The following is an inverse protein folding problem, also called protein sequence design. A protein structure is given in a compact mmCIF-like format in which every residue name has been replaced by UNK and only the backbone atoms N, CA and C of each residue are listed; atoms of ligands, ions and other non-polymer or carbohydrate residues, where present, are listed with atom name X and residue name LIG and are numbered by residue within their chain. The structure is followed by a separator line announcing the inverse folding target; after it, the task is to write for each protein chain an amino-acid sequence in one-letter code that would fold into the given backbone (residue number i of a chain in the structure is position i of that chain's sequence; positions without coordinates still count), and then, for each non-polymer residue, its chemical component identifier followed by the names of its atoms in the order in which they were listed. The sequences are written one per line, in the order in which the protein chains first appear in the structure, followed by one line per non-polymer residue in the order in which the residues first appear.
data_IF_485268179295
#
_entry.id   IF_485268179295
#
_cell.length_a   1.000
_cell.length_b   1.000
_cell.length_c   1.000
_cell.angle_alpha   90.00
_cell.angle_beta   90.00
_cell.angle_gamma   90.00
#
_symmetry.space_group_name_H-M   'P 1'
#
loop_
_entity.id
_entity.type
_entity.pdbx_description
1 polymer ?
#
# COMPACT_ATOMS: atom_id res chain seq x y z
N UNK A 1 -11.86 11.34 17.97
CA UNK A 1 -12.05 9.78 18.14
C UNK A 1 -10.82 9.08 17.40
N UNK A 2 -9.78 8.68 18.52
CA UNK A 2 -8.57 8.18 17.94
C UNK A 2 -8.23 7.25 16.78
N UNK A 3 -8.27 6.55 15.34
CA UNK A 3 -8.58 5.97 14.18
C UNK A 3 -6.91 5.09 14.62
N UNK A 4 -6.62 4.07 15.49
CA UNK A 4 -5.73 3.45 15.43
C UNK A 4 -5.76 2.38 14.74
N UNK A 5 -4.63 2.81 13.85
CA UNK A 5 -3.56 1.73 12.93
C UNK A 5 -2.11 1.86 13.90
N UNK A 6 -2.17 1.04 14.65
CA UNK A 6 -0.88 0.22 15.07
C UNK A 6 0.20 1.44 14.66
N UNK A 7 0.87 2.12 15.71
CA UNK A 7 2.01 2.99 15.81
C UNK A 7 2.61 1.74 16.06
N UNK A 8 3.42 0.79 16.06
CA UNK A 8 4.04 0.26 16.34
C UNK A 8 5.51 0.04 15.69
N UNK A 9 6.34 1.21 15.85
CA UNK A 9 7.45 1.35 14.74
C UNK A 9 8.20 0.34 14.52
N UNK A 10 8.08 -0.31 13.21
CA UNK A 10 8.83 -1.64 12.79
C UNK A 10 9.87 -1.22 13.54
N UNK A 11 10.31 -2.93 13.98
CA UNK A 11 11.88 -3.16 14.40
C UNK A 11 12.74 -2.94 13.36
N UNK A 12 12.89 -3.23 12.03
CA UNK A 12 14.06 -2.89 11.18
C UNK A 12 13.92 -2.17 10.42
N UNK A 13 15.53 -1.38 9.89
CA UNK A 13 15.18 -0.73 9.00
C UNK A 13 14.80 -0.52 7.70
N UNK A 14 14.29 0.16 6.54
CA UNK A 14 14.02 -0.85 5.05
C UNK A 14 15.48 -1.48 4.43
N UNK A 15 16.63 -1.04 5.15
CA UNK A 15 18.00 -1.41 4.58
C UNK A 15 17.94 -2.79 5.19
N UNK A 16 18.12 -3.32 6.50
CA UNK A 16 18.28 -3.94 7.16
C UNK A 16 17.08 -5.27 6.76
N UNK A 17 16.13 -4.84 6.63
CA UNK A 17 14.36 -5.89 5.81
C UNK A 17 14.93 -5.98 4.48
N UNK A 18 15.54 -5.41 3.69
CA UNK A 18 15.72 -5.77 2.21
C UNK A 18 17.09 -6.56 2.49
N UNK A 19 18.17 -6.40 3.75
CA UNK A 19 18.95 -7.54 3.37
C UNK A 19 18.72 -8.53 4.08
N UNK A 20 17.71 -8.54 5.23
CA UNK A 20 17.25 -9.66 5.52
C UNK A 20 16.59 -10.76 4.18
N UNK A 21 15.35 -9.97 3.34
CA UNK A 21 15.10 -10.78 1.89
C UNK A 21 16.00 -11.20 1.37
N UNK A 22 16.98 -10.25 1.28
CA UNK A 22 17.99 -10.72 -0.43
C UNK A 22 18.61 -12.21 0.18
N UNK A 23 18.59 -11.70 1.68
CA UNK A 23 19.77 -13.42 1.86
C UNK A 23 18.87 -14.83 2.60
N UNK A 24 17.57 -14.25 2.10
CA UNK A 24 17.02 -15.46 2.15
C UNK A 24 16.29 -15.92 0.87
N UNK A 25 16.14 -14.76 0.14
CA UNK A 25 16.15 -15.15 -1.64
C UNK A 25 16.81 -16.21 -2.32
N UNK A 26 17.32 -16.89 -3.38
CA UNK A 26 17.58 -17.05 -4.18
C UNK A 26 18.25 -16.08 -5.22
N UNK A 27 18.37 -14.85 -5.02
CA UNK A 27 18.86 -14.18 -6.17
C UNK A 27 20.59 -13.46 -5.13
N UNK A 28 20.83 -13.15 -6.04
CA UNK A 28 22.15 -12.56 -6.29
C UNK A 28 22.27 -10.63 -6.15
N UNK A 29 22.75 -9.67 -5.49
CA UNK A 29 23.07 -8.44 -5.91
C UNK A 29 22.72 -8.69 -7.56
N UNK A 30 23.62 -8.81 -8.53
CA UNK A 30 23.42 -8.57 -9.89
C UNK A 30 22.24 -9.07 -10.46
N UNK A 31 21.53 -10.27 -10.35
CA UNK A 31 20.03 -10.54 -10.57
C UNK A 31 19.28 -9.78 -10.35
N UNK A 32 19.44 -8.98 -9.02
CA UNK A 32 17.97 -8.00 -8.65
C UNK A 32 18.38 -6.99 -9.30
N UNK A 33 19.65 -6.52 -9.21
CA UNK A 33 20.01 -4.95 -10.58
C UNK A 33 19.50 -5.42 -11.64
N UNK A 34 19.87 -6.70 -11.98
CA UNK A 34 19.05 -6.49 -13.93
C UNK A 34 17.46 -6.54 -13.95
N UNK A 35 16.67 -6.82 -12.85
CA UNK A 35 15.41 -7.60 -12.94
C UNK A 35 14.61 -5.77 -12.50
N UNK A 36 15.53 -5.04 -11.17
CA UNK A 36 14.91 -3.29 -11.31
C UNK A 36 15.53 -2.58 -12.04
N UNK A 37 16.02 -2.90 -13.13
CA UNK A 37 16.71 -1.85 -14.24
C UNK A 37 17.57 -0.94 -13.67
N UNK A 38 18.32 -1.12 -12.51
CA UNK A 38 19.23 -0.06 -11.90
C UNK A 38 20.72 -0.75 -12.10
N UNK A 39 21.93 0.02 -11.17
CA UNK A 39 23.01 -0.56 -11.38
C UNK A 39 23.20 -1.41 -9.96
N UNK A 40 23.97 -2.96 -10.30
CA UNK A 40 24.36 -3.02 -9.03
C UNK A 40 25.17 -2.14 -8.25
N UNK A 41 25.54 -1.66 -8.17
CA UNK A 41 26.33 -0.83 -7.01
C UNK A 41 25.04 -0.12 -6.45
N UNK A 42 24.06 0.00 -6.65
CA UNK A 42 23.09 1.18 -6.53
C UNK A 42 22.37 -0.10 -5.31
N UNK A 43 21.78 -1.40 -5.95
CA UNK A 43 21.23 -2.16 -4.99
C UNK A 43 22.30 -2.49 -3.99
N UNK A 44 23.54 -2.61 -3.98
CA UNK A 44 24.50 -2.60 -2.54
C UNK A 44 24.20 -1.21 -1.87
N UNK A 45 24.35 -0.34 -2.32
CA UNK A 45 24.11 0.73 -1.31
C UNK A 45 22.45 1.04 -0.76
N UNK A 46 21.59 0.68 -1.65
CA UNK A 46 20.27 0.56 -0.75
C UNK A 46 20.23 -0.79 0.26
N UNK A 47 20.93 -1.91 0.27
CA UNK A 47 20.84 -2.89 0.77
C UNK A 47 21.56 -2.63 2.38
N UNK A 48 22.92 -1.64 1.98
CA UNK A 48 23.58 -1.42 3.05
C UNK A 48 23.13 -0.66 3.61
N UNK A 49 22.07 0.14 3.62
CA UNK A 49 21.42 1.67 4.00
C UNK A 49 22.77 2.62 3.70
N UNK A 50 22.89 2.78 2.46
CA UNK A 50 23.92 4.23 2.28
C UNK A 50 23.23 4.73 1.36
N UNK A 51 21.87 4.33 0.51
CA UNK A 51 21.11 5.11 -0.15
C UNK A 51 19.79 4.23 0.13
N UNK A 52 18.57 5.41 -0.16
CA UNK A 52 17.58 4.81 0.42
C UNK A 52 16.58 4.57 -1.34
N UNK A 53 15.91 3.39 -1.06
CA UNK A 53 15.33 2.89 -2.15
C UNK A 53 14.20 4.04 -2.65
N UNK A 54 14.37 4.12 -4.16
CA UNK A 54 13.79 5.23 -4.45
C UNK A 54 12.10 5.03 -4.65
N UNK A 55 11.01 5.17 -4.54
CA UNK A 55 9.27 5.20 -4.20
C UNK A 55 9.01 4.19 -5.73
N UNK A 56 9.29 4.53 -6.55
CA UNK A 56 9.32 4.58 -7.94
C UNK A 56 9.72 3.32 -8.24
N UNK A 57 10.80 2.35 -7.82
CA UNK A 57 10.80 1.30 -8.22
C UNK A 57 10.67 0.29 -6.48
N UNK A 58 9.97 0.50 -5.35
CA UNK A 58 9.51 -0.53 -4.60
C UNK A 58 8.92 -1.09 -4.84
N UNK A 59 7.72 -1.11 -6.10
CA UNK A 59 7.25 -2.19 -6.59
C UNK A 59 8.38 -3.25 -7.10
N UNK A 60 9.15 -3.15 -8.66
CA UNK A 60 10.10 -3.78 -8.94
C UNK A 60 10.97 -4.36 -7.78
N UNK A 61 11.16 -4.24 -6.75
CA UNK A 61 12.33 -4.62 -5.86
C UNK A 61 10.79 -5.47 -5.06
N UNK A 62 9.99 -5.34 -4.34
CA UNK A 62 8.60 -5.83 -3.90
C UNK A 62 8.62 -7.66 -4.98
N UNK A 63 8.35 -7.56 -6.03
CA UNK A 63 8.19 -8.52 -7.36
C UNK A 63 9.78 -9.57 -7.12
N UNK A 64 10.68 -8.36 -7.17
CA UNK A 64 11.79 -9.24 -7.35
C UNK A 64 12.24 -10.40 -6.26
N UNK A 65 11.93 -9.78 -4.81
CA UNK A 65 12.14 -10.66 -3.48
C UNK A 65 10.78 -11.23 -3.37
N UNK A 66 9.94 -11.66 -4.22
CA UNK A 66 8.55 -12.02 -3.78
C UNK A 66 7.76 -11.55 -1.98
N UNK A 67 7.78 -9.92 -2.59
CA UNK A 67 7.46 -9.43 -0.72
C UNK A 67 6.43 -8.69 -0.96
N UNK A 68 5.23 -8.53 -0.46
CA UNK A 68 4.47 -7.11 -0.34
C UNK A 68 4.74 -5.94 -0.58
N UNK A 69 4.56 -5.43 -1.58
CA UNK A 69 4.95 -4.53 -2.37
C UNK A 69 4.36 -3.04 -1.19
N UNK A 70 3.20 -3.56 -0.95
CA UNK A 70 2.40 -2.51 -0.03
C UNK A 70 3.04 -2.40 1.05
N UNK A 71 3.31 -3.22 2.01
CA UNK A 71 4.10 -3.26 3.61
C UNK A 71 5.51 -2.84 2.96
N UNK A 72 6.65 -3.60 1.75
CA UNK A 72 7.39 -2.21 1.63
C UNK A 72 7.51 -0.91 1.56
N UNK A 73 6.17 -0.42 1.05
CA UNK A 73 5.88 0.73 0.41
C UNK A 73 5.84 2.04 1.19
N UNK A 74 4.74 0.93 2.77
CA UNK A 74 4.77 1.64 3.91
C UNK A 74 6.64 2.20 4.94
N UNK A 75 6.87 0.86 4.25
CA UNK A 75 8.51 0.75 5.61
C UNK A 75 8.96 1.93 4.60
N UNK A 76 9.09 2.07 3.60
CA UNK A 76 9.55 3.61 3.06
C UNK A 76 9.30 4.79 3.32
N UNK A 77 7.60 5.15 3.73
CA UNK A 77 7.51 6.41 3.81
C UNK A 77 7.32 6.67 5.23
N UNK A 78 7.46 5.76 6.01
CA UNK A 78 7.68 5.86 7.49
C UNK A 78 9.20 6.02 7.74
N UNK A 79 9.96 5.46 7.08
CA UNK A 79 11.33 5.64 7.26
C UNK A 79 11.89 7.05 6.92
N UNK A 80 11.52 7.39 5.65
CA UNK A 80 11.64 8.64 5.11
C UNK A 80 11.18 9.83 4.59
N UNK A 81 9.89 9.66 4.89
CA UNK A 81 8.91 10.76 5.34
C UNK A 81 8.30 11.15 5.91
N UNK A 82 8.48 10.41 7.42
CA UNK A 82 7.18 9.89 8.61
C UNK A 82 6.44 11.33 8.73
N UNK A 83 6.42 12.57 8.51
CA UNK A 83 5.63 13.39 8.86
C UNK A 83 4.74 13.78 6.67
N UNK A 84 5.58 13.20 5.84
CA UNK A 84 4.35 13.37 4.50
C UNK A 84 3.04 12.38 5.43
N UNK A 85 3.46 10.97 6.04
CA UNK A 85 2.64 9.76 6.31
C UNK A 85 1.71 10.08 7.29
N UNK A 86 2.14 10.68 8.24
CA UNK A 86 1.09 11.53 8.81
C UNK A 86 -0.07 12.44 8.51
N UNK A 87 0.64 13.42 8.02
CA UNK A 87 0.10 14.68 7.12
C UNK A 87 -1.12 13.65 5.96
N UNK A 88 -0.54 12.98 5.53
CA UNK A 88 -1.43 11.73 4.43
C UNK A 88 -2.37 11.19 5.49
N UNK A 89 -1.84 10.43 6.25
CA UNK A 89 -2.88 10.13 7.41
C UNK A 89 -4.03 10.86 8.15
N UNK A 90 -3.77 12.09 8.39
CA UNK A 90 -4.74 12.95 8.69
C UNK A 90 -5.25 13.87 7.75
N UNK A 91 -5.02 13.50 6.42
CA UNK A 91 -5.98 14.21 4.98
C UNK A 91 -7.22 12.94 4.66
N UNK A 92 -6.41 11.60 4.51
CA UNK A 92 -7.01 10.49 3.74
C UNK A 92 -8.07 10.05 5.52
N UNK A 93 -9.19 10.65 5.60
CA UNK A 93 -9.93 9.99 6.81
C UNK A 93 -10.94 9.18 5.99
N UNK A 94 -9.72 8.10 5.59
CA UNK A 94 -11.15 6.84 5.17
C UNK A 94 -10.75 5.75 6.07
N UNK A 95 -12.02 4.90 6.52
CA UNK A 95 -11.76 4.07 7.13
C UNK A 95 -11.18 2.85 7.23
N UNK A 96 -10.92 2.03 7.86
CA UNK A 96 -10.35 0.54 7.38
C UNK A 96 -11.10 0.13 6.73
N UNK A 97 -11.43 -0.54 5.44
CA UNK A 97 -12.34 -0.90 3.96
C UNK A 97 -11.68 -2.51 4.06
N UNK A 98 -12.77 -3.63 4.53
CA UNK A 98 -12.14 -5.12 4.69
C UNK A 98 -12.16 -5.53 3.47
N UNK A 99 -11.85 -6.65 2.56
CA UNK A 99 -11.90 -7.03 1.30
C UNK A 99 -13.14 -7.36 0.41
N UNK A 100 -14.31 -7.78 1.54
CA UNK A 100 -15.57 -7.91 0.94
C UNK A 100 -15.94 -6.13 0.59
N UNK A 101 -15.79 -5.39 1.33
CA UNK A 101 -16.45 -3.87 1.32
C UNK A 101 -15.40 -3.34 -0.20
N UNK A 102 -13.84 -3.52 -0.29
CA UNK A 102 -13.35 -3.24 -1.44
C UNK A 102 -13.89 -3.71 -2.60
N UNK A 103 -14.07 -5.09 -2.81
CA UNK A 103 -14.74 -5.78 -3.81
C UNK A 103 -16.49 -4.88 -4.04
N UNK A 104 -16.93 -4.29 -3.16
CA UNK A 104 -17.93 -3.92 -3.42
C UNK A 104 -17.74 -2.37 -4.77
N UNK A 105 -16.82 -1.57 -3.97
CA UNK A 105 -16.38 -0.44 -4.34
C UNK A 105 -16.14 -0.66 -5.64
N UNK A 106 -15.30 -1.73 -5.70
CA UNK A 106 -14.61 -2.17 -7.62
C UNK A 106 -16.02 -2.36 -8.27
N UNK A 107 -16.96 -3.21 -7.75
CA UNK A 107 -18.26 -3.30 -8.57
C UNK A 107 -18.92 -2.31 -9.14
N UNK A 108 -18.60 -1.20 -8.21
CA UNK A 108 -19.37 0.72 -8.21
C UNK A 108 -18.82 0.89 -9.28
N UNK A 109 -17.44 1.26 -9.30
CA UNK A 109 -16.97 1.83 -10.09
C UNK A 109 -16.46 1.15 -11.81
N UNK A 110 -16.56 -0.17 -11.57
CA UNK A 110 -16.28 -0.57 -13.12
C UNK A 110 -18.07 -0.01 -13.47
N UNK A 111 -18.98 -0.59 -12.90
CA UNK A 111 -20.02 -0.17 -13.55
C UNK A 111 -20.92 1.40 -13.95
N UNK A 112 -19.61 2.35 -13.32
CA UNK A 112 -20.43 3.77 -13.37
C UNK A 112 -18.76 4.13 -14.28
N UNK A 113 -17.72 3.27 -15.21
CA UNK A 113 -16.82 3.87 -15.59
C UNK A 113 -15.77 4.37 -15.32
N UNK A 114 -15.04 4.35 -13.94
CA UNK A 114 -14.60 5.23 -12.96
C UNK A 114 -14.90 6.42 -12.82
N UNK A 115 -16.16 7.28 -13.27
CA UNK A 115 -16.42 8.10 -13.48
C UNK A 115 -16.53 8.55 -11.76
N UNK A 116 -16.76 9.59 -10.77
CA UNK A 116 -16.97 10.25 -10.16
C UNK A 116 -18.71 10.39 -9.92
N UNK A 117 -19.33 10.10 -8.85
CA UNK A 117 -20.66 9.98 -8.90
C UNK A 117 -21.01 10.65 -7.37
N UNK A 118 -22.02 11.49 -7.14
CA UNK A 118 -22.44 11.93 -6.35
C UNK A 118 -23.72 10.61 -5.56
N UNK A 119 -23.67 10.15 -4.87
CA UNK A 119 -24.43 10.00 -3.59
C UNK A 119 -26.16 10.35 -3.53
N UNK A 120 -27.35 9.85 -3.60
CA UNK A 120 -28.27 10.27 -3.02
C UNK A 120 -29.15 11.73 -4.02
N UNK A 121 -28.69 12.15 -5.39
CA UNK A 121 -28.62 12.96 -5.86
C UNK A 121 -30.28 13.10 -6.56
N UNK A 122 -31.20 11.89 -5.92
CA UNK A 122 -32.82 11.77 -5.76
C UNK A 122 -32.95 11.00 -4.55
N UNK A 123 -34.64 10.85 -4.17
CA UNK A 123 -34.72 10.25 -3.31
C UNK A 123 -35.21 8.65 -3.54
N UNK A 124 -35.16 8.34 -5.04
CA UNK A 124 -35.37 6.27 -5.36
C UNK A 124 -33.92 6.09 -5.50
N UNK A 125 -32.88 6.89 -4.92
CA UNK A 125 -31.49 6.33 -4.88
C UNK A 125 -31.36 5.74 -3.99
N UNK A 126 -31.63 6.94 -2.98
CA UNK A 126 -31.71 6.85 -0.96
C UNK A 126 -32.58 5.28 -0.79
N UNK A 127 -33.83 5.02 -1.22
CA UNK A 127 -34.77 4.26 -1.39
C UNK A 127 -33.87 2.44 -1.79
N UNK A 128 -33.22 2.84 -2.46
CA UNK A 128 -32.79 1.62 -3.42
C UNK A 128 -31.67 1.16 -2.42
N UNK A 129 -30.78 2.49 -1.94
CA UNK A 129 -29.26 1.95 -1.05
C UNK A 129 -30.06 1.79 0.02
N UNK A 130 -31.00 2.16 0.92
CA UNK A 130 -31.06 1.78 2.14
C UNK A 130 -31.81 0.18 2.46
N UNK A 131 -32.31 0.08 1.07
CA UNK A 131 -33.05 -1.30 0.96
C UNK A 131 -31.94 -2.41 0.60
N UNK A 132 -30.43 -2.03 0.16
CA UNK A 132 -29.56 -2.92 -0.23
C UNK A 132 -28.83 -2.93 0.81
N UNK A 133 -28.61 -1.65 1.65
CA UNK A 133 -27.82 -2.05 3.13
C UNK A 133 -28.89 -3.12 4.15
N UNK A 134 -30.17 -3.22 4.13
CA UNK A 134 -30.88 -4.26 4.79
C UNK A 134 -30.54 -5.67 4.48
N UNK A 135 -29.95 -5.84 3.62
CA UNK A 135 -29.63 -6.91 2.63
C UNK A 135 -28.58 -7.51 3.29
N UNK A 136 -27.25 -6.73 3.78
CA UNK A 136 -26.05 -6.77 4.19
C UNK A 136 -26.14 -6.85 5.44
N UNK A 137 -27.59 -6.95 6.41
CA UNK A 137 -27.27 -6.81 7.64
C UNK A 137 -26.92 -8.33 7.89
N UNK A 138 -26.19 -8.95 8.67
CA UNK A 138 -25.87 -10.08 8.95
C UNK A 138 -27.35 -10.19 10.23
N UNK A 139 -27.81 -11.32 10.36
CA UNK A 139 -28.49 -12.01 11.05
C UNK A 139 -27.96 -11.90 12.73
#
# INVERSE_FOLDING_TARGET
MKSAATNTKRKLTVAQYLDAQLNASDLNQSQLAEIMGINQNMVSFIVRGKSKLPLERVRAMAEALKIDAKDLFMRCLEEYMPHLLEEMEAMIEQPLITDAESNLIKQIREANDGHNFEFFTNPRQKEAFDAFLETLKVN
#
